data_IF_249373738356
#
_entry.id   IF_249373738356
#
_cell.length_a   1.000
_cell.length_b   1.000
_cell.length_c   1.000
_cell.angle_alpha   90.00
_cell.angle_beta   90.00
_cell.angle_gamma   90.00
#
_symmetry.space_group_name_H-M   'P 1'
#
loop_
_entity.id
_entity.type
_entity.pdbx_description
1 polymer ?
#
# COMPACT_ATOMS: atom_id res chain seq x y z
N UNK A 1 12.90 -2.64 0.73
CA UNK A 1 12.45 -2.58 -0.72
C UNK A 1 14.10 -3.20 -1.84
N UNK A 2 15.49 -3.36 -1.07
CA UNK A 2 16.23 -4.12 -1.83
C UNK A 2 16.19 -5.29 -2.41
N UNK A 3 15.64 -6.03 -2.07
CA UNK A 3 15.07 -7.62 -2.60
C UNK A 3 14.09 -7.66 -3.55
N UNK A 4 13.49 -6.48 -3.76
CA UNK A 4 12.23 -6.25 -5.08
C UNK A 4 13.12 -5.30 -6.13
N UNK A 5 13.91 -4.63 -5.59
CA UNK A 5 14.39 -3.44 -6.51
C UNK A 5 16.02 -4.78 -7.28
N UNK A 6 16.38 -5.34 -6.19
CA UNK A 6 17.56 -6.15 -7.32
C UNK A 6 16.72 -7.40 -7.88
N UNK A 7 16.18 -7.85 -7.82
CA UNK A 7 15.44 -9.06 -8.37
C UNK A 7 14.71 -8.14 -9.98
N UNK A 8 14.38 -6.73 -10.00
CA UNK A 8 13.72 -6.65 -11.05
C UNK A 8 15.16 -5.72 -12.04
N UNK A 9 15.54 -5.29 -11.25
CA UNK A 9 17.38 -5.13 -12.17
C UNK A 9 17.93 -5.99 -12.87
N UNK A 10 18.41 -7.23 -12.01
CA UNK A 10 18.98 -8.44 -12.70
C UNK A 10 17.82 -9.36 -12.88
N UNK A 11 16.84 -9.46 -13.44
CA UNK A 11 15.69 -10.36 -14.22
C UNK A 11 16.20 -10.10 -15.70
N UNK A 12 16.17 -11.80 -16.64
CA UNK A 12 16.18 -12.96 -15.62
C UNK A 12 17.28 -13.81 -14.70
N UNK A 13 18.17 -13.27 -14.08
CA UNK A 13 19.09 -13.71 -13.50
C UNK A 13 18.53 -12.93 -12.40
N UNK A 14 19.66 -12.72 -11.58
CA UNK A 14 19.82 -12.78 -9.78
C UNK A 14 21.15 -12.22 -9.68
N UNK A 15 21.25 -10.71 -8.66
CA UNK A 15 22.71 -10.35 -8.08
C UNK A 15 22.13 -10.25 -6.57
N UNK A 16 23.06 -10.31 -5.89
CA UNK A 16 23.26 -10.17 -4.19
C UNK A 16 22.51 -8.47 -3.98
N UNK A 17 21.59 -8.64 -3.26
CA UNK A 17 20.73 -7.42 -3.15
C UNK A 17 21.08 -6.57 -1.50
N UNK A 18 22.01 -7.47 -0.92
CA UNK A 18 22.79 -7.13 0.53
C UNK A 18 22.11 -7.24 1.91
N UNK A 19 20.74 -7.58 1.18
CA UNK A 19 19.53 -8.42 2.31
C UNK A 19 20.27 -9.50 3.24
N UNK A 20 20.44 -9.80 4.42
CA UNK A 20 20.70 -10.83 5.29
C UNK A 20 19.24 -11.79 4.91
N UNK A 21 19.63 -13.06 4.64
CA UNK A 21 18.55 -14.01 4.87
C UNK A 21 17.26 -13.92 5.99
N UNK A 22 16.76 -14.33 5.48
CA UNK A 22 15.16 -14.06 6.43
C UNK A 22 15.24 -15.24 7.62
N UNK A 23 15.19 -14.90 8.72
CA UNK A 23 15.43 -16.25 9.89
C UNK A 23 14.21 -16.52 10.92
N UNK A 24 13.26 -17.55 10.05
CA UNK A 24 12.22 -17.85 10.23
C UNK A 24 12.27 -18.50 12.41
N UNK A 25 12.98 -19.09 12.80
CA UNK A 25 13.08 -19.02 14.20
C UNK A 25 12.57 -17.95 14.23
N UNK A 26 13.03 -16.59 14.50
CA UNK A 26 12.85 -15.28 15.12
C UNK A 26 11.75 -14.63 14.66
N UNK A 27 11.29 -15.26 13.99
CA UNK A 27 9.81 -14.58 13.14
C UNK A 27 8.44 -14.74 14.16
N UNK A 28 8.20 -13.46 14.68
CA UNK A 28 6.55 -13.36 15.37
C UNK A 28 5.90 -14.45 14.33
N UNK A 29 4.50 -15.00 14.80
CA UNK A 29 3.42 -15.53 14.59
C UNK A 29 3.09 -15.11 12.96
N UNK A 30 2.72 -15.82 11.73
CA UNK A 30 1.90 -14.95 10.81
C UNK A 30 0.75 -15.25 10.31
N UNK A 31 0.08 -14.36 11.00
CA UNK A 31 -1.39 -14.17 11.11
C UNK A 31 -1.96 -13.32 9.77
N UNK A 32 -3.38 -13.74 9.22
CA UNK A 32 -3.83 -13.37 8.53
C UNK A 32 -5.71 -12.94 8.65
N UNK A 33 -6.01 -11.94 8.24
CA UNK A 33 -7.37 -11.70 8.67
C UNK A 33 -8.39 -10.51 7.32
N UNK A 34 -9.49 -10.67 7.15
CA UNK A 34 -9.89 -10.18 5.88
C UNK A 34 -9.62 -8.81 6.35
N UNK A 35 -9.77 -7.71 5.40
CA UNK A 35 -9.54 -6.46 4.92
C UNK A 35 -11.26 -5.83 5.74
N UNK A 36 -11.06 -4.80 6.38
CA UNK A 36 -12.25 -4.08 7.47
C UNK A 36 -12.28 -2.77 7.15
N UNK A 37 -13.05 -2.88 5.53
CA UNK A 37 -13.81 -1.77 4.71
C UNK A 37 -14.42 -0.92 5.21
N UNK A 38 -15.28 -0.93 6.72
CA UNK A 38 -15.71 -0.01 7.47
C UNK A 38 -14.75 0.95 8.11
N UNK A 39 -13.77 0.23 8.52
CA UNK A 39 -12.33 0.97 9.17
C UNK A 39 -11.71 1.83 8.09
N UNK A 40 -11.30 1.37 7.37
CA UNK A 40 -10.48 1.30 5.81
C UNK A 40 -11.48 1.84 4.59
N UNK A 41 -11.82 2.93 4.47
CA UNK A 41 -12.72 3.05 3.03
C UNK A 41 -12.20 3.12 1.76
N UNK A 42 -11.18 3.42 1.78
CA UNK A 42 -10.11 3.71 0.51
C UNK A 42 -9.71 2.71 0.00
N UNK A 43 -9.71 1.66 0.30
CA UNK A 43 -9.81 0.14 -0.40
C UNK A 43 -10.71 0.18 -1.04
N UNK A 44 -12.36 0.18 -0.23
CA UNK A 44 -13.22 0.23 -1.28
C UNK A 44 -13.14 1.09 -2.31
N UNK A 45 -12.76 2.33 -1.96
CA UNK A 45 -13.47 3.37 -3.20
C UNK A 45 -12.02 3.27 -4.31
N UNK A 46 -10.86 2.65 -4.26
CA UNK A 46 -9.53 2.40 -5.01
C UNK A 46 -10.52 1.12 -5.52
N UNK A 47 -10.73 0.30 -5.39
CA UNK A 47 -11.88 -0.93 -5.85
C UNK A 47 -12.66 -0.02 -7.33
N UNK A 48 -13.65 0.21 -6.38
CA UNK A 48 -15.19 1.07 -7.26
C UNK A 48 -14.20 2.25 -8.55
N UNK A 49 -12.83 2.64 -8.00
CA UNK A 49 -12.81 3.32 -9.07
C UNK A 49 -11.79 2.88 -10.14
N UNK A 50 -11.21 1.52 -9.84
CA UNK A 50 -10.68 0.28 -10.61
C UNK A 50 -11.88 0.04 -11.75
N UNK A 51 -12.91 -0.53 -10.72
CA UNK A 51 -14.41 -1.29 -11.78
C UNK A 51 -14.88 0.26 -12.65
N UNK A 52 -14.87 1.42 -12.47
CA UNK A 52 -14.92 2.61 -13.38
C UNK A 52 -14.35 3.03 -14.42
N UNK A 53 -13.09 2.30 -14.45
CA UNK A 53 -12.28 2.20 -15.65
C UNK A 53 -10.95 3.72 -15.14
N UNK A 54 -10.12 3.86 -15.75
CA UNK A 54 -8.94 4.52 -15.95
C UNK A 54 -9.03 5.65 -16.06
N UNK A 55 -10.04 6.53 -15.64
CA UNK A 55 -10.25 8.26 -15.36
C UNK A 55 -10.18 8.32 -13.89
N UNK A 56 -11.50 7.48 -13.37
CA UNK A 56 -12.06 7.25 -11.88
C UNK A 56 -10.59 7.20 -11.14
N UNK A 57 -9.84 6.03 -11.93
CA UNK A 57 -8.67 5.69 -11.33
C UNK A 57 -7.67 7.30 -11.24
N UNK A 58 -7.37 8.04 -12.12
CA UNK A 58 -6.41 8.58 -12.25
C UNK A 58 -7.18 9.81 -11.61
N UNK A 59 -8.42 9.96 -11.43
CA UNK A 59 -9.03 10.91 -10.76
C UNK A 59 -8.57 10.97 -9.28
N UNK A 60 -8.71 9.69 -8.66
CA UNK A 60 -8.67 9.08 -7.44
C UNK A 60 -7.42 9.31 -6.80
N UNK A 61 -6.31 9.07 -7.45
CA UNK A 61 -5.03 8.94 -7.19
C UNK A 61 -5.01 10.76 -7.29
N UNK A 62 -5.06 11.43 -8.08
CA UNK A 62 -4.64 13.13 -8.01
C UNK A 62 -5.52 13.83 -6.63
N UNK A 63 -6.79 12.76 -6.00
CA UNK A 63 -7.66 13.50 -4.97
C UNK A 63 -6.64 12.93 -3.81
N UNK A 64 -6.15 11.82 -3.74
CA UNK A 64 -5.69 11.11 -2.78
C UNK A 64 -4.20 12.14 -2.63
N UNK A 65 -3.39 12.42 -3.41
CA UNK A 65 -2.52 13.02 -3.18
C UNK A 65 -2.64 14.57 -2.10
N UNK A 66 -3.65 15.20 -2.96
CA UNK A 66 -3.81 16.42 -2.15
C UNK A 66 -4.38 16.36 -1.02
N UNK A 67 -4.79 15.27 -0.84
CA UNK A 67 -5.85 15.33 0.51
C UNK A 67 -4.82 14.51 1.64
N UNK A 68 -3.60 13.74 1.46
CA UNK A 68 -2.81 13.34 2.28
C UNK A 68 -1.60 14.51 2.16
N UNK A 69 -1.70 15.17 1.22
CA UNK A 69 -0.92 16.70 1.56
C UNK A 69 -1.46 17.69 2.67
N UNK A 70 -2.68 17.91 2.47
CA UNK A 70 -3.05 18.09 3.41
C UNK A 70 -3.42 17.77 4.35
N UNK A 71 -3.31 16.70 5.08
CA UNK A 71 -3.40 15.60 5.98
C UNK A 71 -2.01 16.31 7.10
N UNK A 72 -1.08 15.81 6.12
CA UNK A 72 0.08 16.41 6.83
C UNK A 72 0.33 17.81 7.63
N UNK A 73 0.20 18.45 6.62
CA UNK A 73 -0.01 20.02 6.76
C UNK A 73 -1.32 20.25 7.87
N UNK A 74 -1.57 19.38 8.70
CA UNK A 74 -2.84 19.27 9.44
C UNK A 74 -3.94 20.63 9.10
N UNK A 75 -4.20 20.66 7.85
CA UNK A 75 -5.15 21.03 7.17
C UNK A 75 -6.87 20.24 7.06
N UNK A 76 -6.49 18.83 6.95
CA UNK A 76 -7.71 17.83 7.10
C UNK A 76 -7.24 16.81 8.23
N UNK A 77 -8.39 16.40 8.48
CA UNK A 77 -8.31 15.11 9.61
C UNK A 77 -8.18 13.93 8.97
N UNK A 78 -7.47 12.91 9.42
CA UNK A 78 -7.50 11.76 9.13
C UNK A 78 -9.05 10.88 9.98
N UNK A 79 -9.93 10.60 8.93
CA UNK A 79 -11.19 9.85 9.59
C UNK A 79 -11.03 8.28 9.09
N UNK A 80 -10.74 7.49 10.25
CA UNK A 80 -10.81 6.22 10.51
C UNK A 80 -11.94 5.90 11.34
N UNK A 81 -12.76 4.50 11.01
CA UNK A 81 -14.27 4.51 11.73
C UNK A 81 -13.55 3.11 12.93
N UNK A 82 -13.55 3.70 13.88
CA UNK A 82 -13.29 2.91 15.16
C UNK A 82 -14.19 2.64 15.54
N UNK A 83 -14.86 1.35 15.36
CA UNK A 83 -16.19 0.27 15.97
C UNK A 83 -15.54 0.70 17.77
#
# INVERSE_FOLDING_TARGET
MRTPIAHTMAWPNRVNSGVKPLDFCKLSALTFAAPDYDRYPCLKLAMEAFEQGQAATTALNAANEITVAAFLRNKSALRISLR
#
